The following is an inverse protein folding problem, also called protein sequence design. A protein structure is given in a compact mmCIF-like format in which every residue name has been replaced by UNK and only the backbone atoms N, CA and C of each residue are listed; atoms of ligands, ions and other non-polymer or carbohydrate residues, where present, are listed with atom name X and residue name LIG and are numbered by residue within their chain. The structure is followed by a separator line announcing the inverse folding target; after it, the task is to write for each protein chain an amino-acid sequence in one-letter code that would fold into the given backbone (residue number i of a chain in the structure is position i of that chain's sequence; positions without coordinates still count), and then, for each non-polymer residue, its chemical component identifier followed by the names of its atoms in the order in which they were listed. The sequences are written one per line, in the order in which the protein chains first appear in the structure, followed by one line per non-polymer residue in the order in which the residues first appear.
data_IF_604580848862
#
_entry.id   IF_604580848862
#
_cell.length_a   1.000
_cell.length_b   1.000
_cell.length_c   1.000
_cell.angle_alpha   90.00
_cell.angle_beta   90.00
_cell.angle_gamma   90.00
#
_symmetry.space_group_name_H-M   'P 1'
#
loop_
_entity.id
_entity.type
_entity.pdbx_description
1 polymer ?
#
# COMPACT_ATOMS: atom_id res chain seq x y z
N UNK A 1 -27.95 -14.04 13.92
CA UNK A 1 -26.54 -14.53 14.77
C UNK A 1 -25.93 -16.08 14.64
N UNK A 2 -25.78 -16.14 13.51
CA UNK A 2 -25.08 -17.32 12.81
C UNK A 2 -23.81 -17.21 12.03
N UNK A 3 -23.49 -16.03 11.64
CA UNK A 3 -22.38 -15.52 10.91
C UNK A 3 -21.01 -15.31 11.68
N UNK A 4 -21.19 -14.90 13.03
CA UNK A 4 -20.01 -14.87 13.70
C UNK A 4 -19.26 -16.05 14.13
N UNK A 5 -20.10 -16.89 14.30
CA UNK A 5 -19.23 -18.81 14.54
C UNK A 5 -18.30 -18.90 13.06
N UNK A 6 -18.28 -18.33 12.08
CA UNK A 6 -17.50 -18.92 11.03
C UNK A 6 -16.28 -18.11 11.26
N UNK A 7 -16.62 -16.79 11.38
CA UNK A 7 -15.73 -15.52 11.16
C UNK A 7 -14.13 -15.75 12.16
N UNK A 8 -14.74 -16.90 13.56
CA UNK A 8 -13.29 -16.93 14.83
C UNK A 8 -12.60 -18.26 13.65
N UNK A 9 -13.23 -19.62 13.48
CA UNK A 9 -12.94 -20.85 12.87
C UNK A 9 -11.95 -20.84 12.03
N UNK A 10 -11.94 -19.56 11.31
CA UNK A 10 -10.99 -18.99 9.84
C UNK A 10 -9.48 -18.47 10.78
N UNK A 11 -9.51 -17.90 11.37
CA UNK A 11 -8.52 -16.84 12.20
C UNK A 11 -7.95 -17.78 12.59
N UNK A 12 -8.15 -18.49 13.78
CA UNK A 12 -7.27 -19.77 14.13
C UNK A 12 -6.20 -20.75 13.39
N UNK A 13 -6.65 -21.38 12.55
CA UNK A 13 -6.47 -22.26 11.28
C UNK A 13 -5.55 -21.62 10.29
N UNK A 14 -4.59 -20.37 10.33
CA UNK A 14 -3.79 -20.16 9.61
C UNK A 14 -2.40 -19.37 10.12
N UNK A 15 -2.20 -20.08 11.27
CA UNK A 15 -0.97 -19.16 11.90
C UNK A 15 -0.14 -20.52 12.13
N UNK A 16 -0.47 -21.83 11.18
CA UNK A 16 0.79 -22.59 11.71
C UNK A 16 1.12 -23.45 10.30
N UNK A 17 1.22 -22.68 9.02
CA UNK A 17 1.99 -22.69 8.73
C UNK A 17 3.07 -21.64 7.41
N UNK A 18 3.98 -21.02 8.52
CA UNK A 18 5.35 -20.07 7.36
C UNK A 18 5.91 -20.39 8.18
N UNK A 19 7.05 -21.64 8.19
CA UNK A 19 8.08 -21.86 8.82
C UNK A 19 8.32 -22.52 7.72
N UNK A 20 9.52 -22.08 7.09
CA UNK A 20 10.68 -22.43 6.30
C UNK A 20 10.79 -21.81 5.02
N UNK A 21 11.85 -20.62 5.03
CA UNK A 21 12.59 -20.63 4.13
C UNK A 21 13.91 -19.90 4.21
N UNK A 22 14.79 -20.51 4.44
CA UNK A 22 16.41 -19.57 4.45
C UNK A 22 16.85 -19.10 3.85
N UNK A 23 17.42 -17.71 4.31
CA UNK A 23 18.18 -16.74 3.39
C UNK A 23 19.72 -16.37 4.80
N UNK A 24 20.52 -17.40 4.50
CA UNK A 24 21.89 -16.59 4.75
C UNK A 24 22.76 -15.67 4.77
N UNK A 25 22.50 -14.72 5.33
CA UNK A 25 24.11 -13.45 4.37
C UNK A 25 25.16 -13.79 5.73
N UNK A 26 25.81 -13.98 5.49
CA UNK A 26 27.47 -14.11 5.84
C UNK A 26 27.91 -12.13 6.36
N UNK A 27 28.38 -12.32 7.63
CA UNK A 27 28.87 -11.08 8.27
C UNK A 27 30.46 -11.44 9.09
N UNK A 28 31.27 -10.83 7.94
CA UNK A 28 32.69 -11.16 8.51
C UNK A 28 33.32 -9.54 8.81
N UNK A 29 34.16 -9.63 9.76
CA UNK A 29 35.01 -8.62 10.20
C UNK A 29 34.53 -7.69 11.33
N UNK A 30 34.96 -7.20 12.62
CA UNK A 30 36.36 -7.33 13.12
C UNK A 30 37.08 -5.93 12.54
N UNK A 31 37.14 -5.20 13.64
CA UNK A 31 38.33 -4.36 13.79
C UNK A 31 37.72 -3.74 14.96
N UNK A 32 38.18 -4.05 16.36
CA UNK A 32 38.70 -3.06 17.52
C UNK A 32 39.97 -2.34 17.00
N UNK A 33 40.02 -1.22 18.22
CA UNK A 33 40.89 -0.49 18.62
C UNK A 33 40.93 0.45 19.46
N UNK A 34 41.47 -0.07 20.69
CA UNK A 34 42.07 0.66 22.03
C UNK A 34 42.98 1.57 21.82
N UNK A 35 43.07 2.59 22.01
CA UNK A 35 43.94 3.01 22.84
C UNK A 35 43.87 4.59 23.69
N UNK A 36 44.47 3.90 24.58
CA UNK A 36 45.05 4.89 25.64
C UNK A 36 46.06 5.95 25.74
N UNK A 37 45.76 6.87 26.63
CA UNK A 37 47.36 7.92 27.00
C UNK A 37 46.33 8.68 28.41
N UNK A 38 46.61 8.32 29.85
CA UNK A 38 48.32 9.27 30.43
C UNK A 38 47.85 10.57 30.91
N UNK A 39 47.34 10.86 32.42
CA UNK A 39 48.19 11.70 33.05
C UNK A 39 47.61 11.91 34.32
N UNK A 40 48.37 11.39 35.37
CA UNK A 40 47.87 11.63 36.72
C UNK A 40 49.32 12.68 37.13
N UNK A 41 48.95 13.80 38.36
CA UNK A 41 49.62 14.77 39.44
C UNK A 41 50.80 15.31 39.33
N UNK A 42 51.19 15.89 40.42
CA UNK A 42 50.94 16.48 41.34
C UNK A 42 50.60 17.98 41.92
N UNK A 43 50.82 17.82 43.51
CA UNK A 43 51.36 18.91 44.32
C UNK A 43 50.47 20.69 44.08
N UNK A 44 50.84 21.43 45.06
CA UNK A 44 51.01 21.32 46.80
C UNK A 44 50.50 22.32 47.10
N UNK A 45 50.54 22.08 48.81
CA UNK A 45 49.92 23.53 49.50
C UNK A 45 50.89 24.77 50.00
N UNK A 46 49.94 25.48 50.39
CA UNK A 46 50.54 26.39 51.20
C UNK A 46 49.64 26.19 52.91
N UNK A 47 49.88 26.18 54.38
CA UNK A 47 50.51 27.04 54.89
C UNK A 47 49.36 27.57 56.13
N UNK A 48 49.70 27.39 57.19
CA UNK A 48 49.09 27.45 58.40
C UNK A 48 49.08 28.40 58.94
N UNK A 49 48.29 29.33 59.51
CA UNK A 49 48.36 30.57 60.80
C UNK A 49 48.13 29.60 61.66
N UNK A 50 48.78 30.05 63.19
CA UNK A 50 48.60 29.33 64.38
C UNK A 50 48.09 30.76 65.40
N UNK A 51 47.19 30.28 65.97
CA UNK A 51 46.79 30.67 67.14
C UNK A 51 46.37 30.04 68.17
N UNK A 52 46.33 30.29 69.39
CA UNK A 52 46.56 29.32 70.44
C UNK A 52 45.00 28.92 71.32
N UNK A 53 44.95 27.35 71.21
CA UNK A 53 44.75 26.81 72.54
C UNK A 53 43.21 26.84 73.42
N UNK A 54 42.19 25.84 73.36
CA UNK A 54 41.49 25.53 74.53
C UNK A 54 41.86 24.23 74.57
N UNK A 55 42.15 23.55 75.17
CA UNK A 55 42.49 22.09 75.75
C UNK A 55 41.37 21.64 76.20
N UNK A 56 40.56 20.74 75.17
CA UNK A 56 39.24 19.53 75.59
C UNK A 56 40.33 18.63 75.75
N UNK A 57 40.56 17.90 76.87
CA UNK A 57 40.88 16.79 76.90
C UNK A 57 40.32 15.49 76.28
N UNK A 58 40.08 14.83 74.99
CA UNK A 58 39.31 13.86 74.29
C UNK A 58 40.54 12.33 74.63
N UNK A 59 39.39 11.77 75.96
CA UNK A 59 39.13 10.53 75.90
C UNK A 59 39.53 9.75 75.06
N UNK A 60 40.10 8.76 74.90
CA UNK A 60 40.13 7.92 73.65
C UNK A 60 39.12 7.01 73.04
N UNK A 61 38.66 7.49 72.11
CA UNK A 61 37.70 6.46 70.86
C UNK A 61 37.82 4.97 71.44
N UNK A 62 37.25 4.00 71.83
CA UNK A 62 37.13 2.65 71.93
C UNK A 62 37.28 1.98 70.49
N UNK A 63 37.93 1.13 69.97
CA UNK A 63 38.39 0.54 68.56
C UNK A 63 36.43 0.27 68.15
N UNK A 64 35.94 1.37 66.35
CA UNK A 64 34.97 0.94 66.35
C UNK A 64 34.24 -0.49 66.37
N UNK A 65 33.35 -0.96 66.84
CA UNK A 65 32.91 -2.24 66.77
C UNK A 65 32.10 -2.23 65.23
N UNK A 66 32.79 -3.24 64.49
CA UNK A 66 32.26 -3.35 63.08
C UNK A 66 30.68 -3.47 62.89
N UNK A 67 30.09 -2.59 62.40
CA UNK A 67 29.04 -2.48 62.07
C UNK A 67 28.67 -3.73 61.16
N UNK A 68 27.43 -4.67 61.93
CA UNK A 68 27.01 -5.69 61.16
C UNK A 68 26.57 -5.47 59.56
N UNK A 69 27.79 -5.53 58.74
CA UNK A 69 26.90 -5.61 56.72
C UNK A 69 26.05 -6.47 56.72
N UNK A 70 24.54 -5.43 56.67
CA UNK A 70 23.39 -6.21 56.48
C UNK A 70 23.32 -6.72 54.92
N UNK A 71 23.30 -8.04 54.38
CA UNK A 71 23.38 -8.70 53.42
C UNK A 71 22.27 -8.03 52.93
N UNK A 72 22.50 -7.48 51.43
CA UNK A 72 21.27 -6.74 50.48
C UNK A 72 20.54 -8.31 50.81
N UNK A 73 18.99 -7.48 50.44
CA UNK A 73 17.29 -8.29 50.15
C UNK A 73 17.64 -9.37 49.30
N UNK A 74 18.23 -10.42 49.33
CA UNK A 74 17.69 -11.57 48.21
C UNK A 74 15.98 -12.51 48.61
N UNK A 75 15.48 -12.30 47.81
CA UNK A 75 14.08 -12.85 48.17
C UNK A 75 13.91 -13.43 46.65
N UNK A 76 13.24 -14.59 46.59
CA UNK A 76 12.39 -15.47 45.31
C UNK A 76 11.80 -15.46 44.63
N UNK A 77 11.27 -15.18 43.40
CA UNK A 77 9.63 -14.82 42.91
C UNK A 77 8.62 -15.39 43.30
N UNK A 78 8.85 -16.52 44.25
CA UNK A 78 8.02 -17.41 44.82
C UNK A 78 7.99 -17.40 46.34
N UNK A 79 8.50 -16.47 47.21
CA UNK A 79 8.58 -16.41 48.67
C UNK A 79 7.60 -15.93 48.71
N UNK A 80 7.31 -16.67 50.40
CA UNK A 80 5.70 -16.17 50.90
C UNK A 80 5.94 -14.74 51.33
N UNK A 81 7.35 -14.06 51.60
CA UNK A 81 7.59 -12.61 52.19
C UNK A 81 7.01 -11.58 51.05
N UNK A 82 7.24 -12.11 49.27
CA UNK A 82 6.43 -11.49 48.49
C UNK A 82 5.20 -11.73 48.25
N UNK A 83 4.76 -12.40 48.67
CA UNK A 83 3.30 -13.15 48.18
C UNK A 83 2.19 -12.20 48.08
N UNK A 84 2.25 -10.89 49.01
CA UNK A 84 1.24 -9.76 48.73
C UNK A 84 1.45 -9.19 47.56
N UNK A 85 2.64 -8.38 47.56
CA UNK A 85 3.21 -7.93 46.29
C UNK A 85 2.94 -8.45 44.92
N UNK A 86 3.21 -9.61 44.76
CA UNK A 86 3.12 -10.38 43.63
C UNK A 86 1.87 -10.80 43.48
N UNK A 87 0.64 -10.77 44.17
CA UNK A 87 -1.03 -11.10 44.03
C UNK A 87 -1.16 -9.53 43.66
N UNK A 88 -0.73 -8.35 44.33
CA UNK A 88 -0.68 -6.84 43.55
C UNK A 88 -0.38 -6.84 42.03
N UNK A 89 0.85 -7.12 42.04
CA UNK A 89 1.35 -7.02 40.89
C UNK A 89 0.46 -7.96 39.64
N UNK A 90 0.33 -9.44 39.79
CA UNK A 90 -0.38 -10.13 38.70
C UNK A 90 -1.88 -9.61 38.47
N UNK A 91 -2.15 -9.25 39.78
CA UNK A 91 -3.85 -8.90 39.41
C UNK A 91 -4.08 -7.39 38.32
N UNK A 92 -2.95 -6.54 38.77
CA UNK A 92 -2.47 -5.20 37.85
C UNK A 92 -1.87 -5.50 36.44
N UNK A 93 -1.56 -6.71 36.48
CA UNK A 93 -1.01 -6.98 35.19
C UNK A 93 -2.13 -8.09 34.27
N UNK A 94 -2.71 -9.03 34.74
CA UNK A 94 -3.82 -9.69 34.34
C UNK A 94 -4.61 -8.79 33.96
N UNK A 95 -5.16 -7.95 34.69
CA UNK A 95 -6.22 -6.79 34.62
C UNK A 95 -6.40 -5.98 33.53
N UNK A 96 -4.82 -4.99 33.32
CA UNK A 96 -4.38 -4.72 32.30
C UNK A 96 -4.29 -5.29 31.43
N UNK A 97 -3.19 -6.47 30.92
CA UNK A 97 -3.67 -7.36 29.55
C UNK A 97 -4.85 -7.40 29.06
N UNK A 98 -5.84 -8.16 30.02
CA UNK A 98 -7.20 -8.20 29.89
C UNK A 98 -8.09 -7.16 29.02
N UNK A 99 -7.51 -6.23 29.54
CA UNK A 99 -8.38 -5.01 29.11
C UNK A 99 -7.62 -4.13 27.67
N UNK A 100 -6.55 -4.55 27.91
CA UNK A 100 -6.06 -4.29 26.68
C UNK A 100 -6.33 -5.36 25.19
N UNK A 101 -6.52 -6.37 26.01
CA UNK A 101 -6.81 -7.47 24.94
C UNK A 101 -8.08 -6.81 24.11
N UNK A 102 -8.96 -6.65 25.18
CA UNK A 102 -10.68 -6.39 24.84
C UNK A 102 -10.31 -5.38 24.03
N UNK A 103 -9.84 -4.45 24.38
CA UNK A 103 -9.87 -2.95 23.53
C UNK A 103 -9.57 -3.51 22.21
N UNK A 104 -8.15 -3.91 22.06
CA UNK A 104 -7.70 -4.39 21.07
C UNK A 104 -8.81 -5.37 20.11
N UNK A 105 -9.73 -6.48 20.64
CA UNK A 105 -10.58 -6.96 19.95
C UNK A 105 -11.17 -6.23 19.54
N UNK A 106 -12.24 -5.10 20.44
CA UNK A 106 -13.42 -4.43 20.03
C UNK A 106 -12.66 -3.62 18.58
N UNK A 107 -11.42 -2.97 18.65
CA UNK A 107 -11.50 -2.04 17.73
C UNK A 107 -11.21 -2.80 16.22
N UNK A 108 -10.26 -4.35 16.41
CA UNK A 108 -10.53 -4.82 15.15
C UNK A 108 -11.61 -5.26 14.64
N UNK A 109 -12.64 -5.94 15.65
CA UNK A 109 -14.27 -6.20 15.03
C UNK A 109 -15.05 -5.14 14.42
N UNK A 110 -14.81 -3.73 14.50
CA UNK A 110 -15.21 -2.82 13.98
C UNK A 110 -13.99 -2.40 12.73
N UNK A 111 -13.43 -2.40 12.46
CA UNK A 111 -12.14 -2.73 11.12
C UNK A 111 -12.53 -3.57 10.52
N UNK A 112 -13.12 -4.74 10.67
CA UNK A 112 -13.22 -5.66 9.60
C UNK A 112 -14.83 -5.91 9.60
N UNK A 113 -15.83 -5.43 10.29
CA UNK A 113 -17.16 -4.91 10.38
C UNK A 113 -17.33 -3.87 9.11
N UNK A 114 -16.30 -2.81 9.17
CA UNK A 114 -16.75 -1.68 8.04
C UNK A 114 -15.69 -2.10 6.54
N UNK A 115 -15.12 -2.85 6.42
CA UNK A 115 -14.75 -4.11 5.38
C UNK A 115 -15.21 -5.26 5.00
N UNK A 116 -16.18 -5.50 5.81
CA UNK A 116 -17.47 -6.94 5.18
C UNK A 116 -17.76 -6.70 3.92
N UNK A 117 -18.10 -5.50 3.75
CA UNK A 117 -19.13 -5.21 2.52
C UNK A 117 -18.70 -4.18 1.49
N UNK A 118 -16.65 -3.95 1.47
CA UNK A 118 -16.19 -2.64 0.72
C UNK A 118 -16.24 -3.90 -1.27
N UNK A 119 -16.38 -2.75 -1.84
CA UNK A 119 -17.41 -0.92 -1.77
C UNK A 119 -18.98 -1.80 -1.35
N UNK A 120 -19.51 -1.30 -0.73
CA UNK A 120 -21.61 -1.30 -0.19
C UNK A 120 -22.10 -0.70 -1.78
N UNK A 121 -22.05 -0.08 -2.46
CA UNK A 121 -22.32 0.02 -3.63
C UNK A 121 -21.66 0.27 -5.05
N UNK A 122 -21.65 -0.11 -6.18
CA UNK A 122 -20.58 0.02 -7.04
C UNK A 122 -20.22 1.22 -7.29
N UNK A 123 -19.04 1.47 -7.71
CA UNK A 123 -18.15 2.60 -8.33
C UNK A 123 -18.56 3.01 -9.25
N UNK A 124 -18.88 4.59 -9.42
CA UNK A 124 -19.11 5.20 -10.60
C UNK A 124 -18.30 5.43 -11.56
N UNK A 125 -18.61 4.90 -12.69
CA UNK A 125 -17.42 5.18 -13.85
C UNK A 125 -18.18 6.07 -15.19
N UNK A 126 -17.06 6.58 -15.59
CA UNK A 126 -17.46 7.41 -16.80
C UNK A 126 -16.91 7.02 -18.18
N UNK A 127 -17.80 7.12 -19.58
CA UNK A 127 -17.64 6.61 -21.07
C UNK A 127 -17.52 7.79 -21.57
N UNK A 128 -16.91 8.26 -22.68
CA UNK A 128 -16.71 9.75 -23.14
C UNK A 128 -16.27 9.00 -24.36
N UNK A 129 -16.93 9.46 -25.27
CA UNK A 129 -16.44 9.32 -27.10
C UNK A 129 -16.26 10.64 -27.69
N UNK A 130 -15.01 10.67 -27.82
CA UNK A 130 -14.48 11.83 -28.84
C UNK A 130 -14.06 11.24 -30.50
N UNK A 131 -14.46 9.97 -30.60
CA UNK A 131 -14.24 8.98 -32.08
C UNK A 131 -15.36 9.54 -32.71
N UNK A 132 -16.62 9.07 -31.66
CA UNK A 132 -17.85 9.26 -32.43
C UNK A 132 -18.41 7.82 -33.64
N UNK A 133 -16.89 7.29 -34.00
CA UNK A 133 -17.06 6.04 -35.36
C UNK A 133 -16.92 4.69 -34.42
N UNK A 134 -16.43 3.96 -35.47
CA UNK A 134 -16.48 2.24 -35.02
C UNK A 134 -15.66 2.15 -33.89
N UNK A 135 -14.82 2.06 -33.61
CA UNK A 135 -13.92 2.09 -32.41
C UNK A 135 -14.75 2.92 -31.37
N UNK A 136 -15.17 3.84 -31.29
CA UNK A 136 -15.79 4.63 -30.18
C UNK A 136 -17.18 4.14 -29.93
N UNK A 137 -17.58 3.61 -30.80
CA UNK A 137 -19.28 2.58 -30.79
C UNK A 137 -18.58 0.98 -29.69
N UNK A 138 -17.72 0.59 -30.76
CA UNK A 138 -17.48 -0.72 -30.47
C UNK A 138 -16.91 -1.08 -28.39
N UNK A 139 -16.49 0.32 -27.93
CA UNK A 139 -16.04 0.42 -27.12
C UNK A 139 -16.89 0.73 -25.66
N UNK A 140 -17.60 1.67 -26.33
CA UNK A 140 -18.54 2.14 -25.27
C UNK A 140 -19.76 1.14 -25.00
N UNK A 141 -19.88 0.10 -26.67
CA UNK A 141 -21.14 -0.29 -25.77
C UNK A 141 -20.66 -1.50 -25.21
N UNK A 142 -19.50 -1.91 -24.88
CA UNK A 142 -18.63 -3.19 -24.11
C UNK A 142 -18.60 -2.71 -22.68
N UNK A 143 -18.06 -1.56 -22.92
CA UNK A 143 -18.09 -0.99 -21.34
C UNK A 143 -19.05 -0.86 -20.79
N UNK A 144 -20.19 -0.59 -21.33
CA UNK A 144 -21.50 -0.14 -20.32
C UNK A 144 -22.12 -1.24 -20.61
N UNK A 145 -21.84 -2.75 -21.64
CA UNK A 145 -22.41 -3.84 -20.96
C UNK A 145 -21.87 -4.72 -19.92
N UNK A 146 -20.31 -4.31 -19.54
CA UNK A 146 -20.07 -4.58 -18.06
C UNK A 146 -20.46 -4.55 -16.83
N UNK A 147 -21.02 -2.96 -16.94
CA UNK A 147 -21.61 -3.17 -15.47
C UNK A 147 -22.29 -3.83 -14.89
N UNK A 148 -22.88 -5.26 -15.10
CA UNK A 148 -23.73 -6.18 -14.76
C UNK A 148 -22.71 -6.92 -14.42
N UNK A 149 -21.60 -7.41 -14.40
CA UNK A 149 -20.78 -7.67 -14.31
C UNK A 149 -19.28 -7.20 -13.49
N UNK A 150 -19.34 -6.11 -13.37
CA UNK A 150 -18.47 -5.90 -12.65
C UNK A 150 -18.71 -5.01 -11.10
N UNK A 151 -17.66 -4.50 -10.32
CA UNK A 151 -18.32 -3.70 -9.24
C UNK A 151 -18.09 -1.98 -9.51
N UNK A 152 -18.36 -1.58 -11.15
CA UNK A 152 -18.19 -0.65 -11.75
C UNK A 152 -19.46 -0.20 -12.33
N UNK A 153 -20.16 0.61 -11.91
CA UNK A 153 -21.63 1.05 -12.90
C UNK A 153 -21.09 2.24 -14.31
N UNK A 154 -21.14 1.81 -15.12
CA UNK A 154 -20.87 2.73 -16.40
C UNK A 154 -21.91 3.66 -16.48
N UNK A 155 -21.69 5.02 -17.04
CA UNK A 155 -22.51 5.95 -17.15
C UNK A 155 -21.80 6.50 -18.63
N UNK A 156 -22.54 6.89 -19.79
CA UNK A 156 -21.78 7.56 -20.71
C UNK A 156 -22.09 8.63 -20.69
N UNK A 157 -21.04 9.59 -21.05
CA UNK A 157 -21.35 11.14 -20.79
C UNK A 157 -20.65 11.58 -22.17
N UNK A 158 -21.56 12.62 -23.14
CA UNK A 158 -21.36 13.17 -24.09
C UNK A 158 -19.84 14.02 -24.19
N UNK A 159 -18.81 14.27 -24.99
CA UNK A 159 -17.94 15.13 -25.27
C UNK A 159 -18.28 16.65 -24.66
N UNK A 160 -19.59 16.72 -25.32
CA UNK A 160 -20.32 18.11 -24.79
C UNK A 160 -20.18 18.67 -23.84
N UNK A 161 -20.14 17.78 -23.18
CA UNK A 161 -20.77 18.25 -21.20
C UNK A 161 -18.95 18.38 -20.93
N UNK A 162 -17.64 18.34 -21.64
CA UNK A 162 -16.30 18.37 -21.37
C UNK A 162 -15.81 19.61 -22.58
N UNK A 163 -16.60 20.80 -22.81
CA UNK A 163 -16.12 21.83 -23.53
C UNK A 163 -14.14 22.24 -23.39
N UNK A 164 -13.88 21.87 -22.17
CA UNK A 164 -12.13 21.80 -21.94
C UNK A 164 -11.73 20.57 -22.67
N UNK A 165 -12.41 19.74 -23.29
CA UNK A 165 -12.08 18.44 -23.71
C UNK A 165 -11.49 17.81 -22.48
N UNK A 166 -10.42 17.38 -22.55
CA UNK A 166 -9.57 15.94 -21.88
C UNK A 166 -9.61 16.25 -20.43
N UNK A 167 -8.55 17.75 -20.60
CA UNK A 167 -8.54 18.25 -18.97
C UNK A 167 -9.64 18.41 -18.33
N UNK A 168 -10.71 18.92 -19.13
CA UNK A 168 -11.63 19.11 -18.03
C UNK A 168 -12.42 17.78 -17.31
N UNK A 169 -12.06 16.92 -18.31
CA UNK A 169 -12.02 15.31 -17.72
C UNK A 169 -11.25 14.87 -17.05
N UNK A 170 -10.04 15.33 -16.50
CA UNK A 170 -8.92 15.08 -15.87
C UNK A 170 -9.48 15.56 -14.86
N UNK A 171 -9.92 17.25 -14.64
CA UNK A 171 -10.23 17.95 -13.53
C UNK A 171 -11.48 17.28 -12.89
N UNK A 172 -12.60 16.72 -13.92
CA UNK A 172 -13.60 16.42 -12.57
C UNK A 172 -13.20 14.68 -12.31
N UNK A 173 -12.23 14.18 -12.32
CA UNK A 173 -11.93 13.08 -11.97
C UNK A 173 -10.93 13.31 -10.62
N UNK A 174 -10.38 14.42 -10.69
CA UNK A 174 -9.52 14.50 -9.59
C UNK A 174 -10.65 15.23 -8.28
N UNK A 175 -11.78 16.10 -8.69
CA UNK A 175 -12.83 16.28 -8.48
C UNK A 175 -14.26 15.89 -7.85
N UNK A 176 -13.56 14.14 -7.88
CA UNK A 176 -15.13 13.16 -7.17
C UNK A 176 -15.47 13.09 -8.42
N UNK A 177 -15.68 13.98 -8.91
CA UNK A 177 -17.16 13.36 -9.76
C UNK A 177 -17.29 12.07 -10.68
N UNK A 178 -16.09 11.03 -10.73
CA UNK A 178 -16.38 9.53 -11.10
C UNK A 178 -15.41 9.54 -10.20
N UNK A 179 -15.34 8.00 -10.18
CA UNK A 179 -13.84 6.80 -9.60
C UNK A 179 -12.87 6.80 -10.87
N UNK A 180 -13.74 6.47 -12.67
CA UNK A 180 -13.13 6.68 -13.46
C UNK A 180 -13.00 7.23 -14.77
N UNK A 181 -12.67 7.38 -15.74
CA UNK A 181 -13.30 7.62 -16.94
C UNK A 181 -12.52 6.83 -18.12
N UNK A 182 -13.00 6.38 -18.81
CA UNK A 182 -12.73 5.83 -19.72
C UNK A 182 -12.69 6.35 -21.08
N UNK A 183 -12.05 7.51 -21.94
CA UNK A 183 -12.27 8.58 -22.68
C UNK A 183 -11.57 7.61 -24.17
N UNK A 184 -12.40 7.19 -24.76
CA UNK A 184 -11.63 7.35 -26.80
C UNK A 184 -11.37 8.34 -27.01
N UNK A 185 -10.17 8.40 -27.62
CA UNK A 185 -9.62 9.73 -28.17
C UNK A 185 -10.07 9.69 -30.06
N UNK A 186 -10.16 11.36 -29.77
CA UNK A 186 -10.78 12.00 -31.50
C UNK A 186 -9.85 11.11 -32.53
N UNK A 187 -10.36 10.54 -33.29
CA UNK A 187 -9.53 10.14 -34.69
C UNK A 187 -9.04 8.69 -34.37
N UNK A 188 -9.33 7.87 -33.72
CA UNK A 188 -8.95 6.83 -33.18
C UNK A 188 -9.48 5.57 -34.35
N UNK A 189 -10.60 5.81 -34.90
CA UNK A 189 -11.05 4.87 -36.02
C UNK A 189 -10.27 5.70 -37.28
N UNK A 190 -9.64 7.22 -37.58
CA UNK A 190 -9.28 7.22 -38.73
C UNK A 190 -7.80 7.01 -38.65
N UNK A 191 -7.39 7.05 -37.79
CA UNK A 191 -5.78 6.56 -37.40
C UNK A 191 -5.22 4.63 -37.17
N UNK A 192 -6.70 4.49 -37.19
CA UNK A 192 -6.49 2.78 -37.45
C UNK A 192 -6.69 2.20 -39.29
N UNK A 193 -7.76 3.49 -39.90
CA UNK A 193 -7.95 2.91 -40.98
C UNK A 193 -6.86 3.33 -42.05
N UNK A 194 -6.47 4.38 -41.50
CA UNK A 194 -4.97 5.54 -42.60
C UNK A 194 -3.80 4.54 -41.99
N UNK A 195 -3.55 4.07 -40.88
CA UNK A 195 -2.47 2.75 -40.44
C UNK A 195 -2.72 1.82 -41.47
N UNK A 196 -3.84 0.80 -41.73
CA UNK A 196 -4.85 0.16 -42.53
C UNK A 196 -4.15 0.19 -44.07
N UNK A 197 -4.74 1.57 -44.18
CA UNK A 197 -4.23 1.54 -45.87
C UNK A 197 -2.33 1.96 -46.46
N UNK A 198 -2.41 2.59 -44.99
CA UNK A 198 -0.38 2.61 -45.48
C UNK A 198 0.35 1.29 -45.28
N UNK A 199 -0.06 0.69 -44.73
CA UNK A 199 0.56 -0.33 -44.04
C UNK A 199 1.66 0.46 -43.28
N UNK A 200 1.11 1.13 -42.16
CA UNK A 200 2.32 2.18 -41.08
C UNK A 200 2.91 1.75 -40.06
N UNK A 201 4.01 1.16 -40.18
CA UNK A 201 4.38 0.38 -39.05
C UNK A 201 4.34 1.03 -37.57
N UNK A 202 4.57 2.63 -37.61
CA UNK A 202 4.24 3.79 -36.65
C UNK A 202 2.70 3.38 -36.14
N UNK A 203 2.01 2.92 -36.55
CA UNK A 203 0.70 2.68 -35.98
C UNK A 203 0.73 2.60 -34.21
N UNK A 204 0.20 3.33 -33.80
CA UNK A 204 0.35 3.01 -32.15
C UNK A 204 -1.13 2.33 -31.43
N UNK A 205 -1.65 1.56 -31.61
CA UNK A 205 -2.99 1.36 -31.06
C UNK A 205 -3.43 1.94 -29.36
N UNK A 206 -2.30 2.28 -28.66
CA UNK A 206 -2.41 2.68 -27.45
C UNK A 206 -3.03 3.95 -27.39
N UNK A 207 -2.69 4.49 -28.30
CA UNK A 207 -3.31 6.05 -28.31
C UNK A 207 -4.91 6.24 -28.66
N UNK A 208 -5.97 5.15 -28.63
CA UNK A 208 -6.91 4.82 -29.07
C UNK A 208 -7.56 5.01 -27.88
N UNK A 209 -7.41 4.77 -26.89
CA UNK A 209 -7.98 4.89 -25.42
C UNK A 209 -7.04 5.25 -24.02
N UNK A 210 -7.73 6.40 -23.63
CA UNK A 210 -6.67 6.48 -22.35
C UNK A 210 -8.09 6.44 -21.16
N UNK A 211 -7.47 5.87 -19.84
CA UNK A 211 -8.26 5.77 -18.52
C UNK A 211 -7.86 6.62 -17.64
N UNK A 212 -8.63 7.69 -17.19
CA UNK A 212 -8.14 8.54 -16.03
C UNK A 212 -8.63 7.82 -15.07
N UNK A 213 -7.48 7.65 -14.12
CA UNK A 213 -8.28 7.57 -12.39
C UNK A 213 -7.36 8.28 -11.63
N UNK A 214 -7.29 8.10 -10.35
CA UNK A 214 -6.40 8.84 -9.19
C UNK A 214 -6.35 7.64 -7.75
N UNK A 215 -5.58 7.35 -8.00
CA UNK A 215 -5.07 6.12 -7.13
C UNK A 215 -4.49 6.86 -5.73
N UNK A 216 -4.35 7.98 -5.50
CA UNK A 216 -4.31 8.46 -4.21
C UNK A 216 -5.76 8.85 -3.49
N UNK A 217 -6.51 8.80 -4.06
CA UNK A 217 -8.08 8.95 -3.80
C UNK A 217 -8.41 7.79 -2.39
N UNK A 218 -8.26 6.34 -2.84
CA UNK A 218 -7.99 5.21 -2.45
C UNK A 218 -7.34 4.16 -3.26
N UNK A 219 -5.91 4.16 -2.75
CA UNK A 219 -5.29 2.69 -3.27
C UNK A 219 -5.42 1.22 -3.32
N UNK A 220 -6.06 1.19 -2.37
CA UNK A 220 -6.90 -0.27 -2.61
C UNK A 220 -8.08 -0.83 -3.23
N UNK A 221 -8.76 0.66 -3.27
CA UNK A 221 -9.99 0.44 -4.27
C UNK A 221 -9.19 0.53 -5.99
N UNK A 222 -8.32 0.84 -6.11
CA UNK A 222 -7.99 1.02 -7.24
C UNK A 222 -7.21 0.38 -7.49
N UNK A 223 -6.63 -0.38 -7.21
CA UNK A 223 -5.28 -1.37 -7.28
C UNK A 223 -6.08 -2.87 -6.98
N UNK A 224 -7.01 -3.01 -6.85
CA UNK A 224 -8.03 -4.23 -6.48
C UNK A 224 -9.28 -4.51 -6.83
N UNK A 225 -10.47 -3.06 -7.88
CA UNK A 225 -11.31 -3.10 -8.22
C UNK A 225 -11.08 -2.52 -9.71
N UNK A 226 -10.60 -0.98 -9.57
CA UNK A 226 -10.53 -0.28 -10.73
C UNK A 226 -9.59 -0.57 -11.94
N UNK A 227 -8.40 -0.48 -11.07
CA UNK A 227 -7.38 -1.08 -12.37
C UNK A 227 -8.02 -2.90 -13.15
N UNK A 228 -7.96 -3.72 -12.14
CA UNK A 228 -7.86 -4.72 -12.67
C UNK A 228 -9.39 -4.87 -13.47
N UNK A 229 -10.37 -4.22 -13.54
CA UNK A 229 -12.10 -4.11 -13.88
C UNK A 229 -11.63 -3.76 -15.10
N UNK A 230 -11.11 -2.36 -15.31
CA UNK A 230 -10.68 -1.54 -16.38
C UNK A 230 -10.02 -2.41 -17.61
N UNK A 231 -9.14 -3.26 -17.20
CA UNK A 231 -8.22 -3.91 -17.42
C UNK A 231 -8.67 -5.32 -18.39
N UNK A 232 -9.64 -6.00 -17.75
CA UNK A 232 -10.10 -6.79 -18.06
C UNK A 232 -11.24 -6.53 -19.04
N UNK A 233 -12.00 -5.84 -19.03
CA UNK A 233 -12.88 -5.06 -19.64
C UNK A 233 -12.24 -4.63 -21.22
N UNK A 234 -11.30 -4.09 -20.97
CA UNK A 234 -10.52 -3.26 -22.40
C UNK A 234 -9.90 -4.69 -22.87
N UNK A 235 -9.28 -5.22 -22.17
CA UNK A 235 -8.42 -6.16 -22.88
C UNK A 235 -9.74 -7.10 -23.89
N UNK A 236 -10.63 -7.70 -23.01
CA UNK A 236 -11.34 -8.39 -23.89
C UNK A 236 -12.40 -7.75 -25.19
N UNK A 237 -12.54 -6.54 -25.13
CA UNK A 237 -12.59 -5.25 -26.51
C UNK A 237 -11.62 -5.54 -26.90
N UNK A 238 -10.52 -5.26 -26.70
CA UNK A 238 -9.15 -5.64 -27.82
C UNK A 238 -9.55 -6.89 -28.55
N UNK A 239 -9.27 -7.69 -27.60
CA UNK A 239 -9.39 -9.34 -28.36
C UNK A 239 -10.45 -9.74 -29.48
N UNK A 240 -11.58 -8.86 -29.01
CA UNK A 240 -13.18 -8.97 -29.72
C UNK A 240 -12.66 -8.28 -31.09
N UNK A 241 -11.97 -7.24 -30.81
CA UNK A 241 -11.79 -6.01 -32.29
C UNK A 241 -10.98 -6.60 -32.86
N UNK A 242 -9.73 -6.99 -32.40
CA UNK A 242 -8.78 -7.71 -33.46
C UNK A 242 -9.07 -9.13 -33.81
N UNK A 243 -10.04 -9.94 -33.65
CA UNK A 243 -11.05 -11.05 -34.58
C UNK A 243 -11.49 -10.60 -35.55
N UNK A 244 -12.57 -9.14 -35.38
CA UNK A 244 -12.98 -9.18 -36.47
C UNK A 244 -12.30 -7.67 -37.55
N UNK A 245 -11.26 -7.35 -36.83
CA UNK A 245 -10.24 -6.62 -38.04
C UNK A 245 -9.79 -8.21 -38.43
N UNK A 246 -9.23 -8.79 -38.25
CA UNK A 246 -8.65 -9.50 -38.99
C UNK A 246 -9.41 -10.38 -40.15
N UNK A 247 -10.37 -10.46 -39.86
CA UNK A 247 -12.28 -11.05 -40.82
C UNK A 247 -11.80 -10.15 -41.45
N UNK A 248 -12.22 -8.87 -41.33
CA UNK A 248 -12.11 -7.41 -42.57
C UNK A 248 -11.15 -7.68 -43.41
N UNK A 249 -9.82 -7.57 -42.65
CA UNK A 249 -8.58 -7.74 -43.65
C UNK A 249 -7.87 -8.65 -44.10
N UNK A 250 -8.91 -9.81 -44.38
CA UNK A 250 -8.66 -10.81 -44.52
C UNK A 250 -8.52 -11.17 -46.46
N UNK A 251 -9.63 -10.00 -47.13
CA UNK A 251 -10.38 -9.72 -48.54
C UNK A 251 -9.14 -8.57 -48.76
N UNK A 252 -8.35 -8.00 -47.81
CA UNK A 252 -7.41 -6.44 -48.31
C UNK A 252 -6.21 -7.04 -49.36
N UNK A 253 -6.06 -5.86 -50.05
CA UNK A 253 -5.02 -5.87 -51.31
C UNK A 253 -3.48 -5.93 -51.10
N UNK A 254 -3.41 -5.07 -49.87
CA UNK A 254 -2.29 -5.28 -49.38
C UNK A 254 -2.20 -6.00 -48.12
N UNK A 255 -2.87 -6.80 -47.92
CA UNK A 255 -2.75 -7.99 -46.49
C UNK A 255 -1.15 -8.24 -46.74
N UNK A 256 -0.62 -8.39 -47.37
CA UNK A 256 0.64 -9.24 -47.20
C UNK A 256 1.76 -7.79 -47.11
N UNK A 257 1.56 -6.92 -47.12
CA UNK A 257 2.28 -5.42 -46.69
C UNK A 257 1.86 -5.11 -45.39
N UNK A 258 0.89 -5.46 -44.73
CA UNK A 258 0.22 -5.35 -43.51
C UNK A 258 0.80 -6.23 -42.44
N UNK A 259 0.56 -7.67 -42.82
CA UNK A 259 1.55 -8.53 -42.35
C UNK A 259 3.10 -8.59 -42.02
N UNK A 260 4.12 -8.09 -43.05
CA UNK A 260 5.30 -8.04 -42.85
C UNK A 260 5.21 -6.52 -42.44
N UNK A 261 5.23 -5.87 -42.29
CA UNK A 261 5.26 -3.95 -41.77
C UNK A 261 4.65 -3.71 -41.11
N UNK A 262 3.55 -4.03 -40.60
CA UNK A 262 2.47 -3.92 -39.60
C UNK A 262 1.75 -4.66 -38.82
N UNK A 263 2.25 -5.65 -38.31
CA UNK A 263 1.19 -7.05 -38.41
C UNK A 263 0.85 -6.35 -36.96
N UNK A 264 0.62 -5.52 -36.53
CA UNK A 264 0.21 -4.81 -34.70
C UNK A 264 -0.99 -4.53 -35.40
N UNK A 265 -1.10 -3.97 -36.37
CA UNK A 265 -2.56 -3.70 -36.95
C UNK A 265 -3.58 -4.89 -36.84
N UNK A 266 -3.49 -5.91 -36.90
CA UNK A 266 -4.34 -7.15 -37.09
C UNK A 266 -4.08 -7.40 -35.52
N UNK A 267 -2.99 -7.73 -34.83
CA UNK A 267 -2.87 -8.43 -33.78
C UNK A 267 -3.54 -7.74 -31.94
N UNK A 268 -3.20 -6.43 -32.68
CA UNK A 268 -3.40 -5.24 -31.54
C UNK A 268 -3.87 -4.26 -32.20
N UNK A 269 -4.92 -4.00 -32.75
CA UNK A 269 -5.39 -2.77 -33.44
C UNK A 269 -5.67 -1.95 -32.50
N UNK A 270 -6.42 -2.16 -31.21
CA UNK A 270 -6.61 -1.25 -30.36
C UNK A 270 -6.15 -1.50 -28.81
N UNK A 271 -5.72 -0.56 -28.17
CA UNK A 271 -4.99 -1.00 -27.14
C UNK A 271 -5.45 0.58 -26.16
N UNK A 272 -4.69 0.88 -24.84
CA UNK A 272 -5.36 1.56 -23.87
C UNK A 272 -4.20 1.92 -23.06
N UNK A 273 -3.92 3.45 -22.84
CA UNK A 273 -2.82 3.89 -21.42
C UNK A 273 -3.84 4.08 -20.02
N UNK A 274 -3.27 4.04 -19.19
CA UNK A 274 -4.19 4.07 -17.74
C UNK A 274 -2.82 5.16 -17.60
N UNK A 275 -3.77 6.75 -17.51
CA UNK A 275 -3.56 7.75 -16.96
C UNK A 275 -3.42 8.09 -15.29
N UNK A 276 -2.65 7.49 -14.36
CA UNK A 276 -2.94 7.94 -13.11
C UNK A 276 -2.49 9.25 -12.68
N UNK A 277 -3.81 9.94 -12.51
CA UNK A 277 -3.70 11.98 -12.51
C UNK A 277 -3.09 11.77 -11.11
N UNK A 278 -3.28 11.31 -9.85
CA UNK A 278 -2.39 11.28 -8.62
C UNK A 278 -1.86 9.90 -8.16
N UNK A 279 -0.87 9.78 -8.60
CA UNK A 279 -0.46 8.20 -8.10
C UNK A 279 0.27 8.51 -6.25
N UNK A 280 -0.03 7.28 -5.82
CA UNK A 280 0.35 6.71 -4.30
C UNK A 280 1.91 6.53 -4.84
N UNK A 281 2.70 7.57 -3.97
CA UNK A 281 3.91 7.20 -4.32
C UNK A 281 4.67 7.49 -3.01
N UNK A 282 4.12 7.34 -1.57
CA UNK A 282 4.54 6.94 -0.55
C UNK A 282 5.11 5.67 -0.31
N UNK A 283 6.34 5.43 -0.14
CA UNK A 283 6.92 4.10 0.21
C UNK A 283 6.49 3.16 1.27
N UNK A 284 5.86 2.07 1.31
CA UNK A 284 5.22 1.34 1.83
C UNK A 284 6.39 0.12 2.69
#
# INVERSE_FOLDING_TARGET
MSCCKHVFVYALFTMNDSDKVSTAVDAHSVHSSTTSLHNEKPESTPTRTVSPQMQSTFKGVPPQAERPHVAPFSASFLDKNVAVARKIYLKVLVGGTFAITIAMFAVFSIYWGALWKSPAHNLHGWIVDFDGSSIGTVVSQAVAASSSSTRITWQTVPPSAFPGGVDDISHKIVDEKAWVAIVINSGATEALNSALASADAAYNGSAAITVYGVEARNENAFRSIIRPTVQGVLESVAERFAQQQAQQVASASNLQAILTNAPQIITRPISYTINNLRPFDIPV
#
